data_IF_493995526826
#
_entry.id   IF_493995526826
#
_cell.length_a   1.000
_cell.length_b   1.000
_cell.length_c   1.000
_cell.angle_alpha   90.00
_cell.angle_beta   90.00
_cell.angle_gamma   90.00
#
_symmetry.space_group_name_H-M   'P 1'
#
loop_
_entity.id
_entity.type
_entity.pdbx_description
1 polymer ?
#
# COMPACT_ATOMS: atom_id res chain seq x y z
N UNK A 1 4.60 16.40 33.07
CA UNK A 1 5.78 15.08 33.07
C UNK A 1 5.52 14.16 31.89
N UNK A 2 4.18 14.31 31.98
CA UNK A 2 3.43 12.80 30.73
C UNK A 2 3.66 13.49 29.65
N UNK A 3 3.27 15.09 29.08
CA UNK A 3 3.57 15.35 27.89
C UNK A 3 4.72 15.24 26.91
N UNK A 4 5.85 15.50 27.90
CA UNK A 4 7.35 15.35 27.71
C UNK A 4 7.73 14.25 27.40
N UNK A 5 6.91 13.33 28.42
CA UNK A 5 7.15 11.73 27.78
C UNK A 5 6.66 11.49 26.61
N UNK A 6 5.20 11.81 26.29
CA UNK A 6 4.93 11.29 24.72
C UNK A 6 5.61 11.96 23.73
N UNK A 7 6.12 13.40 23.81
CA UNK A 7 7.14 14.03 22.64
C UNK A 7 8.26 13.19 22.63
N UNK A 8 8.89 12.08 23.80
CA UNK A 8 10.16 11.54 23.44
C UNK A 8 9.55 10.22 23.01
N UNK A 9 8.74 9.34 23.54
CA UNK A 9 7.58 8.27 22.62
C UNK A 9 7.72 8.58 21.72
N UNK A 10 7.13 9.41 20.51
CA UNK A 10 6.78 9.94 19.55
C UNK A 10 8.08 10.51 18.55
N UNK A 11 9.25 10.52 19.00
CA UNK A 11 10.36 10.87 18.75
C UNK A 11 11.35 9.92 18.14
N UNK A 12 10.73 8.57 19.62
CA UNK A 12 11.55 7.60 19.26
C UNK A 12 11.28 6.63 18.58
N UNK A 13 9.52 6.64 18.14
CA UNK A 13 9.06 5.79 17.72
C UNK A 13 9.38 6.26 15.80
N UNK A 14 9.14 7.31 15.54
CA UNK A 14 10.37 8.37 14.26
C UNK A 14 11.30 7.54 13.68
N UNK A 15 12.04 7.60 14.85
CA UNK A 15 13.79 7.36 14.63
C UNK A 15 13.56 5.89 14.44
N UNK A 16 12.97 5.02 15.10
CA UNK A 16 12.63 3.85 14.99
C UNK A 16 12.46 3.17 13.65
N UNK A 17 11.12 4.18 12.85
CA UNK A 17 11.00 3.74 11.71
C UNK A 17 11.94 4.63 10.80
N UNK A 18 12.27 5.35 10.94
CA UNK A 18 13.34 6.25 9.60
C UNK A 18 14.58 4.79 9.58
N UNK A 19 15.15 4.25 10.65
CA UNK A 19 16.37 3.53 10.92
C UNK A 19 15.99 2.15 10.50
N UNK A 20 14.59 1.47 10.71
CA UNK A 20 14.24 0.32 10.12
C UNK A 20 13.86 0.70 8.94
N UNK A 21 13.59 1.64 7.85
CA UNK A 21 13.48 2.35 6.82
C UNK A 21 14.70 1.76 6.06
N UNK A 22 15.48 2.44 6.69
CA UNK A 22 17.17 2.85 6.13
C UNK A 22 17.57 1.60 5.36
N UNK A 23 17.03 0.47 6.44
CA UNK A 23 18.06 -1.08 6.82
C UNK A 23 17.25 -1.43 5.67
N UNK A 24 16.03 -1.71 5.42
CA UNK A 24 14.88 -2.67 4.56
C UNK A 24 14.32 -1.92 3.40
N UNK A 25 14.11 -0.97 3.46
CA UNK A 25 13.71 0.13 2.09
C UNK A 25 14.61 -0.05 1.16
N UNK A 26 16.05 -0.69 0.99
CA UNK A 26 16.65 -0.77 -0.52
C UNK A 26 16.93 -1.97 -1.18
N UNK A 27 16.43 -3.31 0.35
CA UNK A 27 16.21 -4.46 -0.49
C UNK A 27 15.21 -4.61 -1.65
N UNK A 28 15.35 -5.83 -2.14
CA UNK A 28 14.79 -6.46 -3.21
C UNK A 28 12.86 -6.82 -2.65
N UNK A 29 13.32 -7.33 -1.51
CA UNK A 29 12.48 -8.57 -1.08
C UNK A 29 12.60 -7.86 0.96
N UNK A 30 11.27 -7.33 0.79
CA UNK A 30 11.33 -7.39 3.00
C UNK A 30 10.30 -8.35 3.61
N UNK A 31 11.15 -9.25 4.26
CA UNK A 31 10.28 -10.39 4.94
C UNK A 31 8.81 -10.27 5.47
N UNK A 32 8.08 -10.65 5.07
CA UNK A 32 6.41 -10.43 5.76
C UNK A 32 6.18 -10.04 7.17
N UNK A 33 7.03 -10.54 8.04
CA UNK A 33 7.17 -10.67 9.46
C UNK A 33 7.73 -9.01 9.73
N UNK A 34 8.83 -8.49 8.87
CA UNK A 34 9.41 -7.01 9.10
C UNK A 34 8.21 -6.12 8.27
N UNK A 35 7.49 -6.37 7.49
CA UNK A 35 6.76 -6.03 6.68
C UNK A 35 5.33 -5.23 7.85
N UNK A 36 5.00 -6.15 8.11
CA UNK A 36 3.87 -5.77 9.09
C UNK A 36 4.10 -5.06 10.48
N UNK A 37 5.88 -5.40 10.85
CA UNK A 37 5.99 -4.75 12.44
C UNK A 37 6.29 -3.37 11.58
N UNK A 38 7.15 -2.97 10.93
CA UNK A 38 7.32 -1.56 9.65
C UNK A 38 5.87 -0.55 9.92
N UNK A 39 4.68 -1.31 8.98
CA UNK A 39 4.00 -0.44 8.87
C UNK A 39 2.27 -0.68 9.94
N UNK A 40 2.65 -1.59 10.75
CA UNK A 40 1.96 -2.01 12.14
C UNK A 40 1.79 -0.05 12.67
N UNK A 41 0.28 0.24 12.60
CA UNK A 41 0.03 1.02 13.07
C UNK A 41 -0.23 1.58 14.85
N UNK A 42 -0.43 0.13 15.21
CA UNK A 42 -1.49 -0.33 15.90
C UNK A 42 -0.55 0.77 17.25
N UNK A 43 0.76 1.10 17.52
CA UNK A 43 1.43 1.77 18.79
C UNK A 43 1.37 3.47 18.27
N UNK A 44 1.15 3.61 17.37
CA UNK A 44 0.62 5.09 16.91
C UNK A 44 -0.29 5.69 17.22
N UNK A 45 -1.23 4.98 16.91
CA UNK A 45 -2.66 4.53 17.14
C UNK A 45 -2.99 4.70 18.58
N UNK A 46 -2.38 3.57 18.95
CA UNK A 46 -3.11 3.91 20.77
C UNK A 46 -2.31 5.46 21.80
N UNK A 47 -0.87 6.18 20.95
CA UNK A 47 -0.08 6.57 21.45
C UNK A 47 -1.13 7.91 21.00
N UNK A 48 -1.65 7.82 19.80
CA UNK A 48 -2.41 9.54 19.02
C UNK A 48 -3.70 9.13 20.09
N UNK A 49 -4.37 8.44 20.21
CA UNK A 49 -5.45 8.55 21.70
C UNK A 49 -4.75 9.10 23.01
N UNK A 50 -3.85 8.51 23.39
CA UNK A 50 -2.80 9.42 24.87
C UNK A 50 -2.35 10.75 24.52
N UNK A 51 -2.36 11.21 22.91
CA UNK A 51 -1.68 12.47 23.21
C UNK A 51 -3.49 13.40 22.91
N UNK A 52 -4.33 12.58 22.20
CA UNK A 52 -5.85 13.43 22.47
C UNK A 52 -6.51 13.35 23.64
N UNK A 53 -6.54 12.46 24.21
CA UNK A 53 -6.41 12.40 25.54
C UNK A 53 -6.33 13.34 27.05
N UNK A 54 -4.45 13.33 26.55
CA UNK A 54 -3.80 14.78 27.20
C UNK A 54 -4.26 15.64 26.84
N UNK A 55 -4.41 16.31 25.77
CA UNK A 55 -4.92 17.91 25.07
C UNK A 55 -6.35 17.96 25.43
N UNK A 56 -7.46 17.17 25.81
CA UNK A 56 -8.72 17.03 26.53
C UNK A 56 -8.48 17.33 28.06
N UNK A 57 -7.84 16.57 28.26
CA UNK A 57 -7.40 16.83 29.84
C UNK A 57 -6.49 18.62 30.17
N UNK A 58 -5.68 18.77 29.60
CA UNK A 58 -5.62 20.08 29.54
C UNK A 58 -6.25 21.11 29.14
N UNK A 59 -7.23 20.67 28.43
CA UNK A 59 -7.94 21.89 27.91
C UNK A 59 -9.17 22.10 29.26
N UNK A 60 -9.66 20.74 29.53
CA UNK A 60 -10.55 21.19 31.05
C UNK A 60 -9.57 21.94 32.14
N UNK A 61 -8.40 21.63 32.63
CA UNK A 61 -7.46 22.61 33.58
C UNK A 61 -7.69 23.69 32.86
N UNK A 62 -7.26 24.00 31.61
CA UNK A 62 -7.25 25.77 31.16
C UNK A 62 -8.52 26.14 31.68
N UNK A 63 -9.77 25.65 31.26
CA UNK A 63 -10.82 26.17 31.84
C UNK A 63 -11.16 26.69 33.23
N UNK A 64 -10.61 25.21 34.00
CA UNK A 64 -10.72 25.45 35.22
C UNK A 64 -9.86 26.61 36.02
N UNK A 65 -8.90 26.45 35.05
CA UNK A 65 -8.01 27.57 36.25
C UNK A 65 -8.52 29.33 35.39
N UNK A 66 -9.09 29.68 34.41
CA UNK A 66 -9.83 30.53 33.90
C UNK A 66 -11.03 31.10 34.92
N UNK A 67 -11.95 30.05 35.30
CA UNK A 67 -12.78 30.28 36.41
C UNK A 67 -12.46 30.49 37.60
N UNK A 68 -11.44 29.57 37.90
CA UNK A 68 -10.68 30.18 39.65
C UNK A 68 -10.20 31.49 39.43
N UNK A 69 -9.70 32.08 38.18
CA UNK A 69 -9.05 33.35 38.40
C UNK A 69 -10.37 34.87 38.37
N UNK A 70 -11.30 34.09 37.47
CA UNK A 70 -12.56 35.21 37.69
C UNK A 70 -12.98 34.99 39.06
N UNK A 71 -12.96 33.56 40.12
CA UNK A 71 -13.69 33.92 41.22
C UNK A 71 -12.91 34.71 42.18
N UNK A 72 -11.58 34.82 41.69
CA UNK A 72 -10.59 35.44 42.85
C UNK A 72 -10.53 36.98 42.33
N UNK A 73 -11.00 37.21 41.30
CA UNK A 73 -10.96 38.76 40.87
C UNK A 73 -12.02 39.21 41.79
N UNK A 74 -13.44 38.53 41.23
CA UNK A 74 -14.23 38.69 42.23
C UNK A 74 -14.43 39.17 43.57
N UNK A 75 -14.12 37.76 44.29
CA UNK A 75 -13.83 37.95 45.98
C UNK A 75 -12.26 39.24 45.72
N UNK A 76 -11.77 39.77 45.18
CA UNK A 76 -10.77 40.72 45.42
C UNK A 76 -11.87 41.70 45.24
N UNK A 77 -13.04 41.80 44.12
CA UNK A 77 -13.89 43.38 44.08
C UNK A 77 -14.70 43.30 45.09
N UNK A 78 -15.49 42.06 46.17
CA UNK A 78 -16.34 41.99 47.42
C UNK A 78 -15.37 42.54 48.56
N UNK A 79 -13.88 42.36 48.41
CA UNK A 79 -13.24 42.38 49.51
C UNK A 79 -12.75 43.80 49.56
N UNK A 80 -12.72 44.64 48.28
CA UNK A 80 -12.06 46.25 48.14
C UNK A 80 -13.15 46.79 48.08
N UNK A 81 -14.30 46.62 47.64
CA UNK A 81 -15.58 47.10 46.88
C UNK A 81 -16.13 48.52 48.34
N UNK A 82 -15.70 48.17 49.40
CA UNK A 82 -15.57 49.35 50.67
C UNK A 82 -14.70 50.23 51.15
N UNK A 83 -13.28 50.11 50.27
CA UNK A 83 -11.86 50.75 50.62
C UNK A 83 -12.14 51.66 49.24
N UNK A 84 -12.26 51.54 47.94
CA UNK A 84 -12.74 51.98 46.75
C UNK A 84 -13.32 52.76 46.57
N UNK A 85 -14.15 52.97 47.83
CA UNK A 85 -15.58 53.96 47.80
C UNK A 85 -15.68 55.41 48.29
N UNK A 86 -14.14 55.08 49.10
CA UNK A 86 -14.33 56.09 50.31
C UNK A 86 -12.70 57.09 49.42
N UNK A 87 -12.33 56.58 48.72
CA UNK A 87 -10.97 57.72 48.31
C UNK A 87 -10.66 57.04 46.74
N UNK A 88 -10.83 57.88 45.65
CA UNK A 88 -10.62 57.87 44.46
C UNK A 88 -9.33 58.24 44.01
N UNK A 89 -8.44 58.36 44.67
CA UNK A 89 -6.89 58.59 44.85
C UNK A 89 -6.24 57.69 44.87
N UNK A 90 -6.46 56.34 45.73
CA UNK A 90 -6.04 55.80 46.22
C UNK A 90 -6.02 54.05 45.26
N UNK A 91 -6.36 54.00 43.92
CA UNK A 91 -6.40 53.02 43.52
C UNK A 91 -5.29 52.40 43.30
N UNK A 92 -4.07 53.58 42.46
CA UNK A 92 -2.50 52.80 42.58
C UNK A 92 -2.24 52.04 43.60
N UNK A 93 -2.17 52.75 44.87
CA UNK A 93 -1.84 52.29 46.33
C UNK A 93 -2.71 51.08 46.25
N UNK A 94 -3.62 50.59 46.29
CA UNK A 94 -4.35 49.36 46.63
C UNK A 94 -4.05 48.40 45.53
N UNK A 95 -3.39 48.66 44.26
CA UNK A 95 -3.01 47.12 43.24
C UNK A 95 -1.43 46.83 43.81
N UNK A 96 -0.97 47.95 44.44
CA UNK A 96 0.72 47.27 45.19
C UNK A 96 0.46 46.51 46.31
N UNK A 97 -0.91 46.51 47.07
CA UNK A 97 -0.93 46.40 48.69
C UNK A 97 -1.30 44.70 48.55
N UNK A 98 -2.07 44.42 47.22
CA UNK A 98 -2.74 43.53 47.05
C UNK A 98 -2.41 42.36 46.62
N UNK A 99 -0.60 42.70 45.87
CA UNK A 99 0.53 41.84 45.47
C UNK A 99 1.05 40.85 46.37
N UNK A 100 1.11 41.51 47.56
CA UNK A 100 1.45 40.99 49.12
C UNK A 100 0.49 40.04 49.72
N UNK A 101 -0.72 40.44 49.58
CA UNK A 101 -2.30 39.71 50.40
C UNK A 101 -1.95 38.23 49.94
N UNK A 102 -2.71 37.60 50.61
CA UNK A 102 -2.60 35.82 50.45
C UNK A 102 -3.65 35.91 49.46
N UNK A 103 -4.33 36.54 48.93
CA UNK A 103 -5.77 36.70 48.02
C UNK A 103 -4.58 36.85 46.14
N UNK A 104 -3.70 37.93 46.27
CA UNK A 104 -2.82 38.42 45.46
C UNK A 104 -1.24 37.11 45.05
N UNK A 105 -1.09 36.42 45.89
CA UNK A 105 -0.44 35.01 46.47
C UNK A 105 -1.18 34.66 45.60
N UNK A 106 -2.48 33.73 45.60
CA UNK A 106 -3.33 32.74 45.36
C UNK A 106 -3.56 32.96 43.40
N UNK A 107 -3.72 34.36 43.35
CA UNK A 107 -4.11 34.92 42.14
C UNK A 107 -2.59 34.38 40.95
N UNK A 108 -1.60 35.06 41.72
CA UNK A 108 -0.10 34.91 41.01
C UNK A 108 0.02 32.68 40.93
N UNK A 109 -0.15 32.27 41.60
CA UNK A 109 -0.18 30.79 41.99
C UNK A 109 -0.81 29.87 40.47
N UNK A 110 -2.13 30.48 40.39
CA UNK A 110 -3.42 30.21 39.50
C UNK A 110 -2.82 30.50 38.28
N UNK A 111 -2.43 31.54 37.89
CA UNK A 111 -1.71 32.29 36.95
C UNK A 111 -0.51 31.52 36.38
N UNK A 112 0.35 30.79 37.67
CA UNK A 112 1.32 30.37 36.93
C UNK A 112 1.11 28.42 36.46
N UNK A 113 0.04 28.22 37.19
CA UNK A 113 -0.73 27.13 36.58
C UNK A 113 -1.08 27.01 35.56
N UNK A 114 -2.04 28.12 34.94
CA UNK A 114 -2.57 28.48 34.05
C UNK A 114 -1.21 28.34 32.58
N UNK A 115 -0.54 28.93 33.24
CA UNK A 115 0.77 29.49 31.82
C UNK A 115 1.96 28.27 31.88
N UNK A 116 1.32 27.55 33.02
CA UNK A 116 2.08 26.29 32.65
C UNK A 116 1.33 24.86 31.89
N UNK A 117 -0.02 25.08 31.99
CA UNK A 117 -0.77 24.09 31.42
C UNK A 117 -0.77 24.91 29.84
N UNK A 118 -0.47 25.88 29.56
CA UNK A 118 -0.44 26.44 27.93
C UNK A 118 0.78 25.97 27.54
N UNK A 119 1.83 25.99 28.09
CA UNK A 119 3.24 25.51 27.87
C UNK A 119 2.82 24.12 27.41
N UNK A 120 2.41 22.91 28.33
CA UNK A 120 2.38 21.83 27.91
C UNK A 120 0.66 21.13 26.72
N UNK A 121 0.13 22.12 26.85
CA UNK A 121 -0.82 22.05 25.76
C UNK A 121 0.03 22.14 24.42
N UNK A 122 0.97 23.20 24.34
CA UNK A 122 2.14 23.27 23.28
C UNK A 122 2.70 21.93 22.81
N UNK A 123 3.63 21.52 24.18
CA UNK A 123 3.79 20.19 23.72
C UNK A 123 3.22 19.09 23.00
N UNK A 124 1.85 18.88 23.57
CA UNK A 124 0.59 18.30 23.36
C UNK A 124 0.41 18.30 21.78
N UNK A 125 0.11 19.72 21.44
CA UNK A 125 -0.01 19.90 20.33
C UNK A 125 1.21 19.01 19.32
N UNK A 126 2.29 19.72 19.54
CA UNK A 126 3.71 19.41 18.88
C UNK A 126 3.81 17.56 18.80
N UNK A 127 3.75 16.45 19.87
CA UNK A 127 3.76 15.24 19.60
C UNK A 127 2.54 15.24 18.96
N UNK A 128 1.23 15.69 18.57
CA UNK A 128 0.10 15.11 17.76
C UNK A 128 0.24 15.40 16.43
N UNK A 129 1.17 16.69 15.73
CA UNK A 129 1.66 17.03 14.96
C UNK A 129 2.53 15.99 14.44
N UNK A 130 3.84 15.82 14.82
CA UNK A 130 4.94 15.01 14.96
C UNK A 130 4.00 13.24 14.15
N UNK A 131 3.37 12.77 14.83
CA UNK A 131 2.64 11.66 15.07
C UNK A 131 1.68 11.31 14.26
N UNK A 132 1.06 12.19 13.63
CA UNK A 132 0.50 12.81 12.46
C UNK A 132 1.48 12.66 10.65
N UNK A 133 1.73 13.17 11.40
CA UNK A 133 3.13 13.08 9.86
C UNK A 133 3.73 12.05 10.05
N UNK A 134 4.40 10.97 10.63
CA UNK A 134 5.02 9.86 11.07
C UNK A 134 3.82 8.96 10.34
N UNK A 135 2.55 8.92 10.91
CA UNK A 135 1.12 8.18 10.12
C UNK A 135 1.25 8.29 8.50
N UNK A 136 1.15 9.96 8.45
CA UNK A 136 1.34 9.84 6.92
C UNK A 136 2.34 9.44 6.64
N UNK A 137 3.60 9.58 6.62
CA UNK A 137 5.02 9.45 6.33
C UNK A 137 4.94 7.48 5.85
N UNK A 138 4.30 6.64 6.92
CA UNK A 138 4.27 5.46 7.10
C UNK A 138 3.48 4.80 6.11
N UNK A 139 2.37 5.37 5.95
CA UNK A 139 1.14 5.02 4.65
C UNK A 139 1.54 5.54 3.01
N UNK A 140 2.71 6.56 3.19
CA UNK A 140 3.01 7.14 1.30
C UNK A 140 3.88 6.20 1.53
N UNK A 141 4.78 5.82 2.53
CA UNK A 141 5.96 4.55 1.78
C UNK A 141 5.29 3.18 1.62
N UNK A 142 4.11 3.11 2.41
CA UNK A 142 3.35 1.96 1.91
C UNK A 142 3.18 1.46 0.87
N UNK A 143 2.73 2.51 0.41
CA UNK A 143 2.06 2.66 -1.35
C UNK A 143 3.06 2.39 -1.93
N UNK A 144 4.21 3.21 -1.98
CA UNK A 144 5.22 3.74 -2.94
C UNK A 144 6.26 2.49 -3.27
N UNK A 145 5.62 1.29 -2.04
CA UNK A 145 6.75 -0.13 -1.52
C UNK A 145 5.94 -0.94 -2.20
N UNK A 146 4.91 -0.69 -2.20
CA UNK A 146 3.52 -2.01 -2.65
C UNK A 146 3.46 -1.56 -4.24
N UNK A 147 3.86 -0.24 -4.74
CA UNK A 147 3.60 -0.07 -6.09
C UNK A 147 5.04 -0.89 -6.20
N UNK A 148 6.06 -0.61 -5.84
CA UNK A 148 7.65 -0.97 -6.28
C UNK A 148 7.37 -2.21 -6.50
N UNK A 149 6.54 -3.08 -5.89
CA UNK A 149 6.90 -4.86 -5.65
C UNK A 149 5.91 -5.10 -6.73
N UNK A 150 4.44 -4.54 -6.75
CA UNK A 150 3.55 -4.48 -8.26
C UNK A 150 4.67 -4.69 -9.40
N UNK A 151 5.13 -3.79 -9.84
CA UNK A 151 6.40 -3.58 -10.61
C UNK A 151 7.36 -4.24 -11.41
N UNK A 152 7.68 -4.55 -10.04
CA UNK A 152 9.07 -6.20 -9.99
C UNK A 152 8.25 -6.86 -10.55
N UNK A 153 6.59 -7.44 -9.76
CA UNK A 153 6.42 -9.15 -9.85
C UNK A 153 5.88 -8.78 -11.33
N UNK A 154 5.42 -7.18 -12.14
CA UNK A 154 5.21 -7.87 -13.63
C UNK A 154 6.47 -8.06 -14.55
N UNK A 155 7.53 -7.30 -13.95
CA UNK A 155 8.61 -7.41 -14.32
C UNK A 155 8.96 -9.30 -14.75
N UNK A 156 9.35 -9.65 -13.73
CA UNK A 156 9.15 -11.06 -13.89
C UNK A 156 8.37 -11.80 -13.95
N UNK A 157 7.11 -11.38 -14.52
CA UNK A 157 6.14 -12.58 -14.57
C UNK A 157 6.46 -12.00 -16.18
N UNK A 158 6.35 -11.19 -16.92
CA UNK A 158 7.06 -10.47 -18.53
C UNK A 158 7.92 -11.73 -18.67
N UNK A 159 9.22 -11.81 -17.91
CA UNK A 159 10.53 -12.89 -18.09
C UNK A 159 9.73 -14.30 -18.21
N UNK A 160 9.10 -14.44 -17.40
CA UNK A 160 8.56 -16.04 -17.25
C UNK A 160 7.61 -16.21 -18.51
N UNK A 161 6.80 -15.68 -18.73
CA UNK A 161 5.99 -15.38 -20.12
C UNK A 161 6.54 -15.99 -20.93
N UNK A 162 8.19 -15.08 -20.93
CA UNK A 162 9.03 -15.52 -22.12
C UNK A 162 9.24 -17.04 -22.43
N UNK A 163 10.03 -17.08 -21.08
CA UNK A 163 10.49 -18.58 -20.59
C UNK A 163 9.26 -20.42 -21.19
N UNK A 164 7.87 -19.40 -20.50
CA UNK A 164 6.78 -20.32 -21.41
C UNK A 164 6.95 -20.53 -22.40
N UNK A 165 6.60 -19.50 -23.78
CA UNK A 165 6.25 -19.08 -24.78
C UNK A 165 7.97 -20.02 -25.14
N UNK A 166 9.04 -20.15 -24.87
CA UNK A 166 10.16 -20.61 -25.67
C UNK A 166 9.94 -22.61 -25.01
N UNK A 167 9.18 -22.69 -24.00
CA UNK A 167 9.39 -24.15 -23.45
C UNK A 167 7.89 -24.91 -24.30
N UNK A 168 6.64 -23.56 -24.61
CA UNK A 168 5.71 -24.19 -25.97
C UNK A 168 6.22 -24.34 -27.02
N UNK A 169 7.13 -23.43 -27.85
CA UNK A 169 8.03 -23.39 -29.45
C UNK A 169 8.47 -24.87 -29.05
N UNK A 170 9.51 -25.24 -28.29
CA UNK A 170 9.82 -26.32 -28.09
C UNK A 170 9.20 -27.76 -28.06
N UNK A 171 8.05 -27.98 -27.09
CA UNK A 171 7.19 -28.75 -27.63
C UNK A 171 6.00 -28.93 -28.69
N UNK A 172 6.05 -27.97 -29.44
CA UNK A 172 5.20 -28.07 -30.50
C UNK A 172 5.95 -28.80 -31.81
N UNK A 173 7.02 -28.65 -31.63
CA UNK A 173 8.06 -29.11 -32.70
C UNK A 173 8.27 -30.62 -32.24
N UNK A 174 8.90 -30.58 -31.38
CA UNK A 174 8.92 -31.75 -30.45
C UNK A 174 7.96 -32.89 -30.46
N UNK A 175 6.94 -32.54 -30.15
CA UNK A 175 5.82 -33.65 -30.28
C UNK A 175 5.33 -34.45 -31.15
N UNK A 176 5.09 -33.78 -32.25
CA UNK A 176 5.26 -34.58 -34.02
C UNK A 176 6.69 -35.49 -34.31
N UNK A 177 7.54 -34.82 -33.64
CA UNK A 177 8.87 -35.51 -33.86
C UNK A 177 9.04 -36.54 -32.99
N UNK A 178 8.76 -36.98 -32.04
CA UNK A 178 8.54 -38.01 -31.22
C UNK A 178 7.52 -39.10 -31.88
N UNK A 179 6.23 -38.31 -32.28
CA UNK A 179 5.44 -39.42 -32.76
C UNK A 179 5.83 -40.08 -34.02
N UNK A 180 6.47 -39.28 -34.86
CA UNK A 180 7.35 -39.88 -35.91
C UNK A 180 8.08 -40.50 -35.90
N UNK A 181 9.44 -40.91 -34.69
CA UNK A 181 10.29 -41.59 -34.17
C UNK A 181 9.51 -43.22 -33.93
N UNK A 182 8.29 -42.49 -32.95
CA UNK A 182 7.53 -44.01 -32.73
C UNK A 182 6.96 -44.58 -33.64
N UNK A 183 6.06 -43.86 -34.84
CA UNK A 183 6.12 -44.89 -35.80
C UNK A 183 6.90 -45.38 -36.70
N UNK A 184 8.22 -45.33 -36.63
CA UNK A 184 9.17 -45.79 -37.35
C UNK A 184 9.67 -46.86 -36.82
N UNK A 185 9.47 -46.94 -35.31
CA UNK A 185 10.15 -47.80 -34.25
C UNK A 185 9.28 -49.26 -34.64
N UNK A 186 8.21 -48.57 -34.97
CA UNK A 186 7.05 -49.92 -35.22
C UNK A 186 7.16 -50.42 -36.32
N UNK A 187 7.11 -52.37 -36.16
CA UNK A 187 7.43 -53.05 -37.09
C UNK A 187 5.96 -53.59 -38.07
N UNK A 188 5.74 -52.66 -38.75
CA UNK A 188 4.62 -52.68 -39.55
C UNK A 188 4.86 -52.32 -41.20
N UNK A 189 4.71 -54.59 -41.50
CA UNK A 189 4.97 -54.39 -42.60
C UNK A 189 3.76 -54.11 -43.95
N UNK A 190 2.73 -53.89 -43.37
CA UNK A 190 1.76 -53.39 -44.09
C UNK A 190 0.66 -53.65 -43.48
N UNK A 191 -0.24 -51.87 -43.86
CA UNK A 191 -1.08 -51.32 -42.63
C UNK A 191 -2.54 -51.97 -43.19
N UNK A 192 -2.87 -52.81 -42.54
CA UNK A 192 -4.14 -54.05 -43.03
C UNK A 192 -5.15 -53.02 -42.68
N UNK A 193 -6.19 -52.76 -43.82
CA UNK A 193 -7.65 -52.68 -43.58
C UNK A 193 -8.56 -54.06 -44.28
N UNK A 194 -9.27 -54.55 -43.17
CA UNK A 194 -10.02 -55.29 -43.32
C UNK A 194 -11.28 -54.92 -44.04
N UNK A 195 -11.20 -55.64 -45.10
CA UNK A 195 -12.70 -55.65 -46.16
C UNK A 195 -13.68 -57.04 -45.83
N UNK A 196 -14.46 -57.23 -44.99
CA UNK A 196 -15.27 -58.29 -45.12
C UNK A 196 -16.14 -58.78 -46.64
N UNK A 197 -15.77 -59.63 -46.56
CA UNK A 197 -16.83 -59.87 -48.49
C UNK A 197 -18.23 -59.89 -48.57
N UNK A 198 -18.96 -59.97 -50.01
CA UNK A 198 -19.31 -61.19 -50.54
C UNK A 198 -19.25 -60.76 -52.23
N UNK A 199 -18.66 -61.73 -52.66
CA UNK A 199 -19.29 -62.58 -54.13
C UNK A 199 -18.33 -61.98 -55.33
N UNK A 200 -17.52 -62.53 -55.73
CA UNK A 200 -16.75 -63.56 -57.08
C UNK A 200 -16.68 -62.50 -57.61
N UNK A 201 -15.54 -62.10 -58.04
CA UNK A 201 -15.21 -61.45 -59.68
C UNK A 201 -14.51 -59.75 -59.67
N UNK A 202 -14.17 -59.31 -58.86
CA UNK A 202 -13.54 -57.88 -58.86
C UNK A 202 -12.06 -58.13 -57.53
N UNK A 203 -10.99 -57.91 -57.88
CA UNK A 203 -9.73 -57.78 -57.21
C UNK A 203 -9.98 -56.04 -56.78
N UNK A 204 -10.13 -56.28 -55.48
CA UNK A 204 -10.63 -54.79 -54.76
C UNK A 204 -9.47 -55.20 -53.52
N UNK A 205 -7.94 -54.87 -54.02
CA UNK A 205 -6.87 -54.44 -53.29
C UNK A 205 -6.63 -53.20 -53.47
N UNK A 206 -7.10 -51.95 -51.86
CA UNK A 206 -6.38 -50.96 -51.85
C UNK A 206 -5.23 -51.36 -50.72
N UNK A 207 -4.16 -51.46 -51.25
CA UNK A 207 -3.08 -51.13 -50.11
C UNK A 207 -2.58 -49.88 -50.32
N UNK A 208 -2.82 -49.39 -48.82
CA UNK A 208 -1.98 -47.80 -49.40
C UNK A 208 -0.15 -48.34 -49.12
N UNK A 209 -0.07 -48.29 -50.30
CA UNK A 209 1.75 -48.33 -50.07
C UNK A 209 2.34 -47.82 -49.05
N UNK A 210 3.32 -48.69 -48.28
CA UNK A 210 3.75 -47.60 -47.03
C UNK A 210 4.91 -46.06 -47.67
N UNK A 211 5.16 -46.07 -49.27
CA UNK A 211 5.63 -45.03 -49.46
C UNK A 211 4.29 -43.44 -50.11
N UNK A 212 3.27 -44.65 -49.57
CA UNK A 212 1.78 -43.26 -49.77
C UNK A 212 1.90 -42.91 -48.50
N UNK A 213 2.25 -42.97 -47.96
CA UNK A 213 1.85 -43.09 -46.04
C UNK A 213 2.78 -42.24 -45.62
N UNK A 214 4.00 -42.80 -45.55
CA UNK A 214 4.68 -41.37 -45.39
C UNK A 214 4.86 -40.08 -45.85
N UNK A 215 4.70 -39.99 -46.97
CA UNK A 215 4.42 -38.28 -47.11
C UNK A 215 3.07 -37.92 -46.74
N UNK A 216 2.12 -38.66 -46.30
CA UNK A 216 0.80 -38.11 -45.39
C UNK A 216 1.33 -37.83 -44.71
N UNK A 217 1.69 -38.43 -43.88
CA UNK A 217 1.92 -38.51 -42.10
C UNK A 217 2.75 -36.91 -42.21
N UNK A 218 4.03 -37.29 -42.90
CA UNK A 218 4.66 -36.31 -42.43
C UNK A 218 3.81 -34.66 -42.79
N UNK A 219 3.57 -34.61 -43.90
CA UNK A 219 2.26 -33.61 -44.67
C UNK A 219 1.65 -33.26 -43.51
N UNK A 220 0.74 -33.93 -43.01
CA UNK A 220 -0.49 -33.71 -42.15
C UNK A 220 0.35 -32.98 -40.87
N UNK A 221 1.62 -33.65 -40.04
CA UNK A 221 2.05 -33.16 -39.32
C UNK A 221 2.80 -31.72 -39.04
N UNK A 222 3.24 -31.69 -40.97
CA UNK A 222 3.96 -30.08 -40.88
C UNK A 222 3.32 -29.34 -41.42
N UNK A 223 1.41 -29.63 -41.56
CA UNK A 223 0.56 -28.51 -42.15
C UNK A 223 -0.23 -28.37 -40.78
N UNK A 224 -0.12 -29.30 -39.80
CA UNK A 224 -0.39 -28.82 -38.32
C UNK A 224 0.89 -28.14 -37.67
N UNK A 225 1.90 -28.92 -37.30
CA UNK A 225 2.68 -27.79 -36.95
C UNK A 225 3.45 -26.39 -37.10
N UNK A 226 3.31 -26.08 -38.42
CA UNK A 226 3.70 -24.56 -39.06
C UNK A 226 2.54 -23.83 -38.32
N UNK A 227 1.23 -23.69 -38.90
CA UNK A 227 0.74 -22.68 -38.72
C UNK A 227 0.36 -22.42 -36.87
N UNK A 228 0.84 -23.38 -36.18
CA UNK A 228 0.71 -23.46 -34.56
C UNK A 228 2.16 -22.91 -34.15
N UNK A 229 3.43 -22.87 -34.72
CA UNK A 229 4.56 -21.94 -34.59
C UNK A 229 4.02 -20.82 -35.10
N UNK A 230 3.83 -20.02 -36.24
CA UNK A 230 3.60 -18.72 -36.68
C UNK A 230 2.83 -17.85 -35.23
N UNK A 231 1.30 -18.99 -35.28
CA UNK A 231 0.55 -18.38 -34.05
C UNK A 231 1.17 -17.99 -32.81
N UNK A 232 2.49 -18.92 -32.17
CA UNK A 232 2.60 -18.67 -31.13
C UNK A 232 4.05 -17.34 -31.41
N UNK A 233 4.56 -17.12 -32.19
CA UNK A 233 5.32 -16.48 -32.72
C UNK A 233 4.58 -14.62 -32.59
N UNK A 234 3.42 -14.79 -33.37
CA UNK A 234 2.14 -13.49 -33.64
C UNK A 234 1.80 -13.44 -32.48
N UNK A 235 1.58 -14.10 -31.50
CA UNK A 235 1.01 -14.00 -30.17
C UNK A 235 1.60 -13.06 -29.49
N UNK A 236 2.96 -12.69 -29.39
CA UNK A 236 3.83 -11.69 -28.61
C UNK A 236 3.43 -10.42 -29.74
N UNK A 237 2.83 -10.48 -30.84
CA UNK A 237 3.23 -8.69 -31.57
C UNK A 237 1.53 -8.80 -31.45
N UNK A 238 0.72 -9.79 -31.69
CA UNK A 238 -0.75 -9.08 -31.35
C UNK A 238 -0.92 -9.03 -29.73
N UNK A 239 -0.85 -9.33 -28.71
CA UNK A 239 -0.81 -8.63 -27.38
C UNK A 239 -0.54 -7.43 -27.47
N UNK A 240 0.93 -6.99 -27.28
CA UNK A 240 0.88 -5.99 -28.39
C UNK A 240 -0.30 -4.21 -28.93
N UNK A 241 -0.18 -5.54 -30.12
CA UNK A 241 -1.45 -4.34 -30.81
C UNK A 241 -2.97 -3.93 -30.53
N UNK A 242 -2.97 -5.22 -29.67
CA UNK A 242 -4.28 -5.02 -28.62
C UNK A 242 -4.38 -3.97 -27.50
N UNK A 243 -3.11 -4.04 -26.77
CA UNK A 243 -3.09 -2.98 -26.01
C UNK A 243 -3.46 -1.60 -26.57
N UNK A 244 -2.76 -1.36 -27.31
CA UNK A 244 -2.10 -0.10 -28.36
C UNK A 244 -3.86 0.28 -28.62
N UNK A 245 -4.54 -0.63 -29.59
CA UNK A 245 -6.37 -0.45 -30.05
C UNK A 245 -7.30 -0.18 -28.24
N UNK A 246 -7.18 -0.95 -27.41
CA UNK A 246 -7.87 -0.55 -25.79
C UNK A 246 -7.68 0.80 -25.44
N UNK A 247 -5.56 1.66 -25.00
CA UNK A 247 -5.43 2.48 -24.97
C UNK A 247 -5.94 3.41 -26.02
N UNK A 248 -6.21 3.20 -26.77
CA UNK A 248 -6.58 4.85 -28.21
C UNK A 248 -7.84 4.66 -27.93
N UNK A 249 -8.95 3.32 -27.81
CA UNK A 249 -10.22 3.52 -27.50
C UNK A 249 -10.39 4.16 -25.97
N UNK A 250 -9.85 4.08 -25.02
CA UNK A 250 -9.88 4.76 -23.75
C UNK A 250 -9.82 6.25 -24.08
N UNK A 251 -8.83 6.80 -24.73
CA UNK A 251 -8.27 8.58 -24.94
C UNK A 251 -8.89 8.83 -26.24
N UNK A 252 -9.68 8.70 -27.18
CA UNK A 252 -11.29 8.92 -27.89
C UNK A 252 -12.30 8.77 -27.92
N UNK A 253 -12.72 7.40 -27.05
CA UNK A 253 -13.99 6.71 -27.19
C UNK A 253 -14.68 7.70 -25.74
N UNK A 254 -14.30 8.80 -25.08
CA UNK A 254 -14.59 9.07 -24.13
C UNK A 254 -15.20 10.98 -24.48
N UNK A 255 -14.67 11.24 -25.68
CA UNK A 255 -15.57 12.64 -26.37
C UNK A 255 -16.60 12.19 -27.07
N UNK A 256 -17.71 11.23 -27.07
CA UNK A 256 -18.44 11.05 -27.75
C UNK A 256 -20.29 11.05 -27.17
N UNK A 257 -19.84 11.29 -25.99
CA UNK A 257 -21.29 11.40 -25.07
C UNK A 257 -21.32 13.07 -24.31
N UNK A 258 -21.01 14.16 -25.17
CA UNK A 258 -21.30 15.35 -25.00
C UNK A 258 -21.67 15.91 -26.51
N UNK A 259 -22.83 15.74 -27.55
CA UNK A 259 -23.69 16.55 -27.77
C UNK A 259 -25.13 15.85 -28.11
#
# INVERSE_FOLDING_TARGET
>A
MQTASVLDKTAKLLNLFVKTFERYGNRSEIPGDVFETIFSVTKETLLFREVQDIRDELGMLSALFQDQLGVLADVEKILYHEELAKNKDLEEQAKFQVEGTPLGLARARVMKHWKDVERMEGQARQAYEMLKDLLDLKQQQANVLEARQSRKQAVIAAKQGKVVLVFTVVTIVFLPLTFMTTIFTLNVSTFPRETVPPTATLPASTTLNGRYVFPLIVGVTIAMAVPLVVIAFKVDVMSARISRSRLYKRLFGEKGELE
#
